data_IF_558281856204
#
_entry.id   IF_558281856204
#
_cell.length_a   1.000
_cell.length_b   1.000
_cell.length_c   1.000
_cell.angle_alpha   90.00
_cell.angle_beta   90.00
_cell.angle_gamma   90.00
#
_symmetry.space_group_name_H-M   'P 1'
#
loop_
_entity.id
_entity.type
_entity.pdbx_description
1 polymer ?
#
# COMPACT_ATOMS: atom_id res chain seq x y z
N UNK A 1 -5.97 0.30 -22.40
CA UNK A 1 -7.50 0.26 -22.36
C UNK A 1 -7.79 -0.10 -20.16
N UNK A 2 -8.85 0.94 -19.52
CA UNK A 2 -9.32 0.92 -18.72
C UNK A 2 -8.41 2.36 -18.01
N UNK A 3 -8.83 3.04 -17.30
CA UNK A 3 -8.34 4.01 -16.82
C UNK A 3 -8.56 4.58 -15.48
N UNK A 4 -8.85 3.36 -14.96
CA UNK A 4 -8.70 3.49 -13.48
C UNK A 4 -7.02 3.82 -13.23
N UNK A 5 -7.01 4.01 -11.60
CA UNK A 5 -5.40 4.09 -11.06
C UNK A 5 -4.52 3.63 -11.78
N UNK A 6 -4.56 2.12 -12.12
CA UNK A 6 -3.66 1.77 -12.95
C UNK A 6 -3.18 1.57 -13.95
N UNK A 7 -4.68 2.17 -14.79
CA UNK A 7 -4.47 2.36 -16.30
C UNK A 7 -3.65 4.01 -16.40
N UNK A 8 -4.29 4.89 -15.11
CA UNK A 8 -3.54 6.59 -15.63
C UNK A 8 -2.14 6.53 -14.86
N UNK A 9 -1.81 5.56 -14.05
CA UNK A 9 -0.41 5.78 -13.85
C UNK A 9 0.69 5.29 -15.01
N UNK A 10 0.05 4.02 -15.70
CA UNK A 10 0.83 3.74 -16.68
C UNK A 10 0.75 4.78 -17.79
N UNK A 11 -0.34 5.32 -18.10
CA UNK A 11 -0.34 6.71 -19.29
C UNK A 11 0.42 7.71 -19.20
N UNK A 12 0.52 7.90 -17.46
CA UNK A 12 1.66 9.10 -17.02
C UNK A 12 3.02 8.52 -17.22
N UNK A 13 3.37 7.50 -16.73
CA UNK A 13 4.82 7.20 -16.83
C UNK A 13 5.02 6.81 -18.25
N UNK A 14 4.12 6.29 -19.31
CA UNK A 14 4.56 6.35 -20.66
C UNK A 14 4.70 7.74 -21.51
N UNK A 15 3.91 8.76 -20.94
CA UNK A 15 3.88 9.86 -21.31
C UNK A 15 5.22 10.85 -20.81
N UNK A 16 5.66 10.46 -19.78
CA UNK A 16 6.53 10.82 -18.90
C UNK A 16 8.49 10.58 -19.52
N UNK A 17 8.13 9.52 -20.14
CA UNK A 17 9.39 9.16 -21.25
C UNK A 17 9.19 9.35 -23.10
N UNK A 18 8.55 10.33 -23.30
CA UNK A 18 8.12 11.07 -24.59
C UNK A 18 7.55 10.21 -25.84
N UNK A 19 6.84 9.10 -25.31
CA UNK A 19 5.95 8.35 -25.81
C UNK A 19 4.52 8.69 -25.90
N UNK A 20 3.93 8.90 -26.96
CA UNK A 20 2.58 9.04 -27.51
C UNK A 20 1.52 7.62 -27.05
N UNK A 21 0.58 8.03 -26.08
CA UNK A 21 -0.16 6.95 -25.97
C UNK A 21 -1.99 7.32 -25.59
N UNK A 22 -2.95 6.85 -25.89
CA UNK A 22 -4.16 7.25 -25.56
C UNK A 22 -4.80 6.32 -24.30
N UNK A 23 -5.30 7.07 -23.33
CA UNK A 23 -6.22 6.40 -22.38
C UNK A 23 -7.55 6.09 -22.77
N UNK A 24 -7.90 4.98 -22.66
CA UNK A 24 -9.57 4.96 -23.37
C UNK A 24 -10.07 4.34 -21.87
N UNK A 25 -11.50 4.48 -21.32
CA UNK A 25 -11.92 4.31 -20.45
C UNK A 25 -13.43 4.14 -21.04
N UNK A 26 -13.98 3.39 -20.39
CA UNK A 26 -15.95 3.16 -20.78
C UNK A 26 -16.53 3.79 -20.18
N UNK A 27 -16.24 4.77 -18.81
CA UNK A 27 -17.05 5.63 -17.73
C UNK A 27 -16.04 7.20 -17.82
N UNK A 28 -16.52 7.65 -16.98
CA UNK A 28 -15.67 9.17 -16.74
C UNK A 28 -14.91 8.88 -15.56
N UNK A 29 -13.17 9.77 -15.81
CA UNK A 29 -12.81 9.64 -14.99
C UNK A 29 -12.85 9.82 -13.51
N UNK A 30 -12.74 9.17 -12.70
CA UNK A 30 -13.08 9.45 -11.07
C UNK A 30 -14.65 8.40 -11.01
N UNK A 31 -15.04 7.81 -11.78
CA UNK A 31 -16.18 7.21 -11.44
C UNK A 31 -16.11 6.30 -10.30
N UNK A 32 -17.58 6.16 -9.61
CA UNK A 32 -17.64 4.62 -8.54
C UNK A 32 -17.65 3.64 -8.86
N UNK A 33 -17.82 2.99 -10.20
CA UNK A 33 -18.17 1.96 -10.42
C UNK A 33 -16.90 0.69 -10.74
N UNK A 34 -15.46 1.08 -10.45
CA UNK A 34 -14.39 0.79 -10.17
C UNK A 34 -14.11 0.01 -8.58
N UNK A 35 -12.68 -0.06 -8.90
CA UNK A 35 -12.22 -0.83 -7.80
C UNK A 35 -11.12 0.21 -7.19
N UNK A 36 -11.17 1.73 -7.14
CA UNK A 36 -10.76 2.98 -7.10
C UNK A 36 -11.04 4.14 -6.21
N UNK A 37 -12.44 3.84 -6.20
CA UNK A 37 -13.25 4.86 -5.59
C UNK A 37 -13.53 5.13 -4.03
N UNK A 38 -14.11 5.97 -3.63
CA UNK A 38 -13.91 6.10 -2.20
C UNK A 38 -12.73 6.62 -1.64
N UNK A 39 -12.27 7.31 -0.52
CA UNK A 39 -11.91 8.43 -0.13
C UNK A 39 -10.56 8.49 0.43
N UNK A 40 -10.28 6.96 0.33
CA UNK A 40 -8.65 6.44 0.87
C UNK A 40 -8.46 4.84 0.87
N UNK A 41 -7.02 4.71 0.66
CA UNK A 41 -6.13 3.40 0.60
C UNK A 41 -5.03 3.11 2.02
N UNK A 42 -4.81 2.00 2.39
CA UNK A 42 -3.81 1.93 3.19
C UNK A 42 -2.63 1.21 2.83
N UNK A 43 -1.49 2.37 2.49
CA UNK A 43 -0.29 1.91 2.55
C UNK A 43 0.40 1.06 3.47
N UNK A 44 0.77 0.39 3.38
CA UNK A 44 1.62 -0.51 4.18
C UNK A 44 2.60 -1.44 3.77
N UNK A 45 3.71 -1.55 4.33
CA UNK A 45 4.63 -2.89 4.12
C UNK A 45 4.49 -4.35 4.70
N UNK A 46 3.03 -4.32 5.61
CA UNK A 46 2.44 -5.44 5.77
C UNK A 46 2.31 -6.92 4.71
N UNK A 47 2.77 -7.29 4.09
CA UNK A 47 2.88 -8.78 3.18
C UNK A 47 3.80 -9.71 3.84
N UNK A 48 3.55 -10.91 3.34
CA UNK A 48 4.23 -12.56 3.51
C UNK A 48 5.63 -12.23 2.81
N UNK A 49 5.64 -12.01 1.70
CA UNK A 49 6.38 -12.05 0.49
C UNK A 49 7.30 -10.47 0.31
N UNK A 50 8.48 -10.98 0.08
CA UNK A 50 9.90 -10.25 -0.21
C UNK A 50 9.42 -9.20 -1.12
N UNK A 51 8.55 -9.72 -2.45
CA UNK A 51 8.65 -9.00 -3.40
C UNK A 51 7.74 -7.49 -3.43
N UNK A 52 6.75 -8.29 -1.93
CA UNK A 52 5.77 -6.80 -2.14
C UNK A 52 6.36 -5.80 -1.77
N UNK A 53 7.04 -6.17 -0.62
CA UNK A 53 8.03 -4.99 0.54
C UNK A 53 9.31 -4.39 -0.43
N UNK A 54 9.63 -4.87 -1.38
CA UNK A 54 10.23 -4.37 -2.71
C UNK A 54 9.53 -3.65 -3.24
N UNK A 55 8.03 -3.94 -4.12
CA UNK A 55 7.33 -3.41 -4.75
C UNK A 55 6.68 -1.78 -3.70
N UNK A 56 6.89 -2.22 -2.46
CA UNK A 56 6.31 -1.11 -1.44
C UNK A 56 7.61 -0.26 -1.37
N UNK A 57 8.89 -0.61 -1.30
CA UNK A 57 9.50 0.75 -1.26
C UNK A 57 9.86 1.55 -2.32
N UNK A 58 9.57 0.65 -4.05
CA UNK A 58 9.85 1.36 -5.06
C UNK A 58 8.36 2.09 -5.22
N UNK A 59 7.29 1.86 -4.85
CA UNK A 59 6.20 3.06 -4.68
C UNK A 59 6.29 4.14 -4.26
N UNK A 60 6.78 3.77 -2.52
CA UNK A 60 6.98 5.12 -2.24
C UNK A 60 7.30 6.29 -2.33
N UNK A 61 8.66 6.11 -3.31
CA UNK A 61 9.18 7.14 -4.16
C UNK A 61 8.77 7.83 -5.21
N UNK A 62 7.72 6.75 -5.60
CA UNK A 62 6.58 7.15 -7.01
C UNK A 62 5.82 8.13 -5.97
N UNK A 63 5.03 7.65 -4.65
CA UNK A 63 3.87 8.64 -3.90
C UNK A 63 4.29 10.00 -3.67
N UNK A 64 5.72 10.20 -3.06
CA UNK A 64 6.46 11.54 -2.57
C UNK A 64 6.40 12.13 -4.13
N UNK A 65 7.18 11.66 -5.10
CA UNK A 65 7.14 12.31 -6.52
C UNK A 65 5.67 12.58 -7.03
N UNK A 66 4.98 12.04 -6.62
CA UNK A 66 3.56 12.73 -6.95
C UNK A 66 3.10 13.61 -6.01
N UNK A 67 2.93 13.17 -4.80
CA UNK A 67 2.60 14.34 -3.39
C UNK A 67 3.23 15.96 -4.26
N UNK A 68 4.70 16.00 -4.35
CA UNK A 68 5.43 17.46 -5.09
C UNK A 68 4.59 17.46 -6.39
N UNK A 69 4.61 17.13 -7.36
CA UNK A 69 3.81 17.31 -8.57
C UNK A 69 2.17 17.45 -8.16
N UNK A 70 1.30 16.91 -7.03
CA UNK A 70 0.20 17.44 -6.99
C UNK A 70 -0.12 19.03 -6.03
N UNK A 71 1.32 18.85 -5.78
CA UNK A 71 1.34 19.98 -4.62
C UNK A 71 0.24 20.27 -3.11
N UNK A 72 0.00 18.76 -2.56
CA UNK A 72 -0.76 18.83 -1.84
C UNK A 72 -0.69 16.82 -1.09
N UNK A 73 -1.10 17.26 0.02
CA UNK A 73 -0.79 15.85 0.95
C UNK A 73 -1.85 14.72 0.60
N UNK A 74 -1.02 13.44 -0.14
CA UNK A 74 -1.42 12.25 -0.71
C UNK A 74 -1.36 11.57 -0.19
N UNK A 75 -0.11 11.52 1.15
CA UNK A 75 0.26 9.74 1.89
C UNK A 75 0.09 10.26 3.40
N UNK A 76 -0.64 10.21 3.93
CA UNK A 76 -0.57 10.48 5.31
C UNK A 76 0.14 9.28 6.48
N UNK A 77 0.91 9.79 7.24
CA UNK A 77 2.08 8.92 7.46
C UNK A 77 0.98 8.98 9.18
N UNK A 78 0.24 7.32 8.98
CA UNK A 78 -1.43 7.39 9.94
C UNK A 78 -0.63 6.15 11.03
N UNK A 79 0.77 4.95 10.67
CA UNK A 79 1.03 3.94 11.51
C UNK A 79 -0.11 2.62 10.69
N UNK A 80 0.65 1.70 11.36
CA UNK A 80 -0.16 0.74 10.85
C UNK A 80 -0.03 -0.52 12.07
N UNK A 81 -1.58 -0.72 12.71
CA UNK A 81 -1.61 -1.79 13.75
C UNK A 81 -2.48 -3.17 12.91
N UNK A 82 -1.86 -4.57 13.19
CA UNK A 82 -1.93 -5.89 12.36
C UNK A 82 -2.54 -6.27 14.00
N UNK A 83 -4.06 -6.74 14.77
CA UNK A 83 -4.10 -7.56 15.21
C UNK A 83 -4.50 -8.92 15.20
N UNK A 84 -4.33 -9.75 15.51
CA UNK A 84 -4.73 -11.06 15.56
C UNK A 84 -4.69 -12.05 16.91
N UNK A 85 -5.87 -13.37 16.80
CA UNK A 85 -6.15 -14.07 17.81
C UNK A 85 -4.72 -14.42 18.67
N UNK A 86 -4.41 -14.28 19.79
CA UNK A 86 -3.23 -15.06 20.27
C UNK A 86 -3.33 -16.65 20.47
N UNK A 87 -4.85 -17.00 20.02
CA UNK A 87 -5.02 -18.52 20.61
C UNK A 87 -4.27 -19.29 18.47
N UNK A 88 -4.39 -18.36 17.60
CA UNK A 88 -4.15 -18.77 16.75
C UNK A 88 -2.12 -18.58 16.46
N UNK A 89 -1.77 -18.48 17.69
CA UNK A 89 -0.06 -18.71 17.43
C UNK A 89 0.48 -20.06 17.28
N UNK A 90 1.10 -20.40 15.99
CA UNK A 90 1.60 -21.37 16.08
C UNK A 90 0.66 -22.60 15.68
N UNK A 91 -0.48 -21.80 15.22
CA UNK A 91 -1.71 -22.64 14.05
C UNK A 91 -1.27 -22.37 12.26
N UNK A 92 -1.58 -23.27 11.86
CA UNK A 92 -1.98 -22.62 10.31
C UNK A 92 -2.66 -21.12 10.00
N UNK A 93 -3.62 -20.80 11.08
CA UNK A 93 -4.21 -19.46 11.40
C UNK A 93 -2.93 -18.33 11.77
N UNK A 94 -1.95 -18.43 12.04
CA UNK A 94 -1.03 -17.63 12.60
C UNK A 94 -0.27 -16.64 11.43
N UNK A 95 -0.89 -15.11 10.96
CA UNK A 95 -0.93 -14.14 10.42
C UNK A 95 0.29 -13.80 10.93
N UNK A 96 0.62 -13.55 12.34
CA UNK A 96 1.32 -12.54 12.46
C UNK A 96 2.76 -12.85 12.71
N UNK A 97 3.24 -14.09 12.88
CA UNK A 97 4.29 -14.56 13.08
C UNK A 97 5.01 -14.51 12.07
N UNK A 98 4.29 -14.87 10.89
CA UNK A 98 5.32 -14.84 9.39
C UNK A 98 5.62 -13.52 8.82
N UNK A 99 4.48 -12.24 9.05
CA UNK A 99 4.67 -10.63 9.11
C UNK A 99 6.04 -10.52 9.81
N UNK A 100 5.98 -10.68 11.43
CA UNK A 100 7.15 -10.29 12.10
C UNK A 100 8.21 -10.85 11.60
N UNK A 101 8.65 -11.72 11.40
CA UNK A 101 9.30 -12.80 10.76
C UNK A 101 10.16 -12.09 9.48
N UNK A 102 9.53 -11.84 8.77
CA UNK A 102 9.62 -10.75 7.69
C UNK A 102 9.88 -9.59 8.17
N UNK A 103 9.49 -8.89 8.86
CA UNK A 103 9.95 -7.57 9.35
C UNK A 103 10.99 -7.28 10.27
N UNK A 104 11.39 -8.79 10.89
CA UNK A 104 12.61 -8.84 11.68
C UNK A 104 13.94 -8.83 10.32
N UNK A 105 13.50 -10.05 9.28
CA UNK A 105 14.53 -10.19 8.45
C UNK A 105 14.85 -8.74 7.54
N UNK A 106 13.82 -8.05 7.01
CA UNK A 106 13.94 -6.92 6.45
C UNK A 106 14.06 -6.06 6.92
N UNK A 107 14.56 -5.83 8.09
CA UNK A 107 14.86 -4.49 9.23
C UNK A 107 13.89 -3.30 9.31
N UNK A 108 12.42 -3.85 8.99
CA UNK A 108 11.86 -2.61 8.92
C UNK A 108 11.03 -2.65 10.49
N UNK A 109 11.11 -1.18 10.63
CA UNK A 109 10.42 -0.71 12.30
C UNK A 109 9.29 -1.57 12.66
N UNK A 110 9.18 -1.79 13.89
CA UNK A 110 7.82 -2.64 14.50
C UNK A 110 7.88 -2.86 15.79
N UNK A 111 6.87 -3.01 16.29
CA UNK A 111 6.81 -2.90 17.84
C UNK A 111 5.81 -4.13 17.85
N UNK A 112 5.92 -5.56 18.51
CA UNK A 112 4.69 -6.37 18.97
C UNK A 112 3.90 -5.79 20.38
N UNK A 113 3.12 -5.91 20.82
CA UNK A 113 2.22 -5.75 21.67
C UNK A 113 1.58 -7.14 21.86
N UNK A 114 1.40 -7.18 23.69
CA UNK A 114 0.21 -7.79 24.54
C UNK A 114 -0.80 -7.22 23.64
N UNK A 115 -2.32 -7.90 24.10
CA UNK A 115 -3.86 -7.03 24.19
C UNK A 115 -3.36 -6.40 25.77
N UNK A 116 -2.67 -6.16 26.62
CA UNK A 116 -2.94 -5.94 28.00
C UNK A 116 -1.85 -4.34 27.68
N UNK A 117 -0.76 -4.51 26.68
CA UNK A 117 0.21 -3.05 26.84
C UNK A 117 -0.45 -2.28 25.64
N UNK A 118 -1.01 -2.79 24.60
CA UNK A 118 -2.41 -2.16 23.68
C UNK A 118 -3.38 -1.12 24.48
N UNK A 119 -4.16 -2.15 25.26
CA UNK A 119 -5.00 -1.02 26.24
C UNK A 119 -4.27 0.21 27.26
N UNK A 120 -3.06 0.02 27.10
CA UNK A 120 -2.78 1.26 27.95
C UNK A 120 -1.81 2.11 26.80
N UNK A 121 -2.01 2.13 25.84
CA UNK A 121 -1.84 3.10 24.98
C UNK A 121 -3.06 3.95 24.27
#
# INVERSE_FOLDING_TARGET
VGGGVMGSWAAAQVAARGASCVLVDQLEPGHERGSSHGDGRIYRFAYEEDIYVDMMGLSLRHWHALQDFAGEELLASTGGLCIADKAARGTSEDKLSPLEALYRRRGLDHKCYSAGELKER
#
